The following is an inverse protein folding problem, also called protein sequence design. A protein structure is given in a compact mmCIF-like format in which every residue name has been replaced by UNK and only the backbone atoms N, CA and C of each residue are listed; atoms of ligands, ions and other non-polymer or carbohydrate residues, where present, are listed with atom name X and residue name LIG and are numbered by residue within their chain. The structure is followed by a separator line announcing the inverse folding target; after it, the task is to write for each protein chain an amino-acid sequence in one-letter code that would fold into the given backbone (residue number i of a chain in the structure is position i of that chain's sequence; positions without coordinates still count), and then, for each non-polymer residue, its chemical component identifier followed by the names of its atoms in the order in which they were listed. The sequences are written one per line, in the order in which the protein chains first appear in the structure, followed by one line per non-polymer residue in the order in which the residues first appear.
data_IF_255538805039
#
_entry.id   IF_255538805039
#
_cell.length_a   1.000
_cell.length_b   1.000
_cell.length_c   1.000
_cell.angle_alpha   90.00
_cell.angle_beta   90.00
_cell.angle_gamma   90.00
#
_symmetry.space_group_name_H-M   'P 1'
#
loop_
_entity.id
_entity.type
_entity.pdbx_description
1 polymer ?
#
# COMPACT_ATOMS: atom_id res chain seq x y z
N UNK A 1 5.06 -14.07 -2.46
CA UNK A 1 5.11 -12.72 -2.34
C UNK A 1 3.89 -12.90 -4.35
N UNK A 2 3.27 -11.78 -3.88
CA UNK A 2 2.29 -11.15 -5.13
C UNK A 2 1.91 -10.15 -5.89
N UNK A 3 2.01 -9.79 -6.67
CA UNK A 3 2.07 -7.88 -7.51
C UNK A 3 0.82 -7.63 -6.48
N UNK A 4 0.81 -6.10 -6.55
CA UNK A 4 0.13 -5.68 -5.70
C UNK A 4 -1.29 -5.41 -6.75
N UNK A 5 -1.11 -5.15 -8.09
CA UNK A 5 -1.53 -4.74 -8.85
C UNK A 5 -2.73 -6.50 -9.34
N UNK A 6 -2.17 -7.62 -9.24
CA UNK A 6 -2.85 -8.50 -8.74
C UNK A 6 -3.87 -8.90 -7.88
N UNK A 7 -3.51 -8.42 -6.80
CA UNK A 7 -4.94 -7.79 -5.65
C UNK A 7 -5.79 -7.17 -5.65
N UNK A 8 -5.67 -5.91 -6.78
CA UNK A 8 -6.62 -4.71 -6.26
C UNK A 8 -6.90 -4.34 -5.80
N UNK A 9 -6.39 -4.60 -4.36
CA UNK A 9 -6.73 -4.09 -3.06
C UNK A 9 -5.30 -3.81 -1.78
N UNK A 10 -5.91 -2.60 -0.92
CA UNK A 10 -5.34 -2.64 0.03
C UNK A 10 -5.55 -2.79 1.54
N UNK A 11 -5.16 -3.19 2.55
CA UNK A 11 -5.07 -3.35 4.10
C UNK A 11 -4.19 -2.63 4.89
N UNK A 12 -4.85 -2.45 5.89
CA UNK A 12 -3.72 -2.45 7.20
C UNK A 12 -3.09 -3.56 7.49
N UNK A 13 -2.13 -3.21 7.83
CA UNK A 13 -1.10 -4.75 7.78
C UNK A 13 -0.32 -5.40 6.84
N UNK A 14 -0.54 -5.23 5.68
CA UNK A 14 -0.01 -5.34 4.67
C UNK A 14 1.62 -4.46 4.29
N UNK A 15 2.36 -5.52 4.09
CA UNK A 15 3.93 -5.20 3.85
C UNK A 15 4.43 -5.31 1.90
N UNK A 16 4.09 -3.57 1.86
CA UNK A 16 4.87 -3.36 0.45
C UNK A 16 6.23 -3.77 0.25
N UNK A 17 6.60 -4.11 -0.80
CA UNK A 17 8.22 -4.37 -1.17
C UNK A 17 8.10 -3.85 -2.43
N UNK A 18 9.30 -2.65 -2.43
CA UNK A 18 9.25 -1.73 -3.56
C UNK A 18 10.58 -2.56 -4.99
N UNK A 19 10.57 -2.04 -5.38
CA UNK A 19 12.10 -2.28 -6.86
C UNK A 19 13.39 -2.24 -6.36
N UNK A 20 13.75 -1.80 -5.24
CA UNK A 20 14.92 -1.84 -4.62
C UNK A 20 15.07 -2.76 -3.33
N UNK A 21 14.00 -3.27 -2.64
CA UNK A 21 13.39 -4.38 -1.68
C UNK A 21 13.23 -3.92 -0.63
N UNK A 22 13.00 -2.55 -0.76
CA UNK A 22 12.76 -1.54 0.44
C UNK A 22 11.31 -1.72 0.95
N UNK A 23 11.03 -2.00 2.53
CA UNK A 23 9.53 -2.97 3.13
C UNK A 23 8.82 -1.54 3.52
N UNK A 24 7.67 -1.24 3.00
CA UNK A 24 6.46 -0.63 4.13
C UNK A 24 5.21 -1.42 4.16
N UNK A 25 5.25 -1.09 5.87
CA UNK A 25 3.44 -1.44 6.09
C UNK A 25 2.90 -0.36 5.97
N UNK A 26 1.66 -1.10 6.06
CA UNK A 26 0.51 0.00 5.70
C UNK A 26 0.10 0.10 7.33
N UNK A 27 0.16 1.48 7.60
CA UNK A 27 -0.47 1.28 8.98
C UNK A 27 -1.99 2.40 9.08
N UNK A 28 -2.11 2.99 8.03
CA UNK A 28 -3.40 3.49 8.16
C UNK A 28 -4.01 3.56 6.81
N UNK A 29 -5.20 3.85 6.13
CA UNK A 29 -6.15 3.71 5.41
C UNK A 29 -7.09 5.06 5.92
N UNK A 30 -7.17 5.93 4.97
CA UNK A 30 -8.36 7.08 5.23
C UNK A 30 -8.83 7.29 3.86
N UNK A 31 -9.98 7.54 3.73
CA UNK A 31 -11.42 8.25 2.79
C UNK A 31 -10.86 9.43 2.73
N UNK A 32 -10.59 10.55 2.48
CA UNK A 32 -11.14 12.04 1.93
C UNK A 32 -11.83 12.28 1.15
N UNK A 33 -12.98 13.11 1.54
CA UNK A 33 -13.94 13.32 0.51
C UNK A 33 -13.31 14.81 -0.39
N UNK A 34 -13.94 14.32 -1.60
CA UNK A 34 -12.95 15.07 -2.90
C UNK A 34 -11.62 15.02 -3.64
N UNK A 35 -10.65 13.95 -2.31
CA UNK A 35 -9.62 13.80 -2.79
C UNK A 35 -8.89 12.89 -2.42
N UNK A 36 -9.99 11.82 -2.53
CA UNK A 36 -9.60 10.16 -2.46
C UNK A 36 -8.68 9.44 -1.25
N UNK A 37 -8.35 8.38 -1.48
CA UNK A 37 -7.39 7.60 -0.43
C UNK A 37 -6.00 7.93 -0.17
N UNK A 38 -5.96 7.98 0.81
CA UNK A 38 -4.84 8.28 1.75
C UNK A 38 -4.20 6.73 2.15
N UNK A 39 -2.74 7.05 2.25
CA UNK A 39 -1.80 5.48 2.97
C UNK A 39 -1.26 6.05 3.55
N UNK A 40 -0.69 5.51 4.53
CA UNK A 40 -0.09 5.66 5.60
C UNK A 40 0.67 4.41 5.88
N UNK A 41 2.40 4.75 5.46
CA UNK A 41 3.16 3.43 5.95
C UNK A 41 4.27 3.54 7.47
N UNK A 42 4.43 2.53 7.73
CA UNK A 42 5.38 2.37 8.86
C UNK A 42 5.15 3.47 10.24
N UNK A 43 3.67 3.51 10.56
CA UNK A 43 2.91 4.39 11.73
C UNK A 43 3.34 5.68 11.55
N UNK A 44 4.01 6.36 10.53
CA UNK A 44 4.29 7.62 10.70
C UNK A 44 3.32 8.77 10.05
N UNK A 45 2.55 9.32 10.79
CA UNK A 45 1.70 10.09 10.12
C UNK A 45 2.15 11.51 9.14
N UNK A 46 3.09 11.50 8.92
CA UNK A 46 3.29 13.01 8.50
C UNK A 46 4.45 12.16 6.99
N UNK A 47 3.97 10.84 6.67
CA UNK A 47 4.25 10.25 5.91
C UNK A 47 2.93 9.54 4.77
N UNK A 48 1.76 10.15 4.63
CA UNK A 48 0.37 9.73 4.00
C UNK A 48 1.09 9.99 2.39
N UNK A 49 0.82 8.87 1.30
CA UNK A 49 0.15 9.06 0.25
C UNK A 49 -0.79 8.58 -0.45
N UNK A 50 -1.06 9.68 -1.20
CA UNK A 50 -2.33 10.04 -2.15
C UNK A 50 -2.28 8.83 -2.41
N UNK A 51 -3.00 7.22 -2.36
CA UNK A 51 -3.18 6.26 -2.99
C UNK A 51 -3.94 6.68 -4.86
N UNK A 52 -3.39 6.10 -5.47
CA UNK A 52 -3.24 5.95 -6.81
C UNK A 52 -3.00 4.97 -7.76
N UNK A 53 -4.02 3.90 -7.97
CA UNK A 53 -3.83 2.74 -8.49
C UNK A 53 -3.17 2.91 -10.29
N UNK A 54 -3.59 4.07 -10.85
CA UNK A 54 -2.92 4.11 -12.27
C UNK A 54 -0.98 4.74 -11.61
N UNK A 55 -0.93 4.64 -10.71
CA UNK A 55 0.43 5.43 -10.66
C UNK A 55 1.75 4.02 -9.88
N UNK A 56 0.97 2.68 -9.25
CA UNK A 56 1.54 2.21 -8.83
C UNK A 56 2.27 1.12 -9.78
N UNK A 57 3.27 1.21 -9.69
CA UNK A 57 4.08 0.44 -10.50
C UNK A 57 3.61 -1.26 -10.49
N UNK A 58 3.65 -1.93 -11.02
CA UNK A 58 3.49 -3.16 -11.63
C UNK A 58 4.75 -4.45 -10.49
N UNK A 59 5.72 -3.86 -10.55
CA UNK A 59 7.12 -3.91 -9.37
C UNK A 59 6.82 -4.24 -8.25
N UNK A 60 5.98 -3.47 -7.66
CA UNK A 60 5.25 -3.48 -6.42
C UNK A 60 4.92 -4.99 -5.89
N UNK A 61 5.47 -5.60 -4.91
CA UNK A 61 5.02 -6.44 -4.21
C UNK A 61 4.43 -6.36 -3.27
N UNK A 62 3.68 -7.55 -3.00
CA UNK A 62 3.17 -7.47 -1.24
C UNK A 62 3.19 -9.16 -0.64
N UNK A 63 3.65 -8.93 1.11
CA UNK A 63 4.32 -10.57 1.80
C UNK A 63 3.14 -11.33 1.65
N UNK A 64 3.65 -12.44 1.53
CA UNK A 64 2.87 -13.48 1.35
C UNK A 64 2.18 -13.52 3.18
N UNK A 65 0.66 -14.09 3.67
CA UNK A 65 0.35 -13.94 4.56
C UNK A 65 0.24 -12.53 6.04
N UNK A 66 0.27 -11.13 5.41
CA UNK A 66 0.29 -10.13 5.32
C UNK A 66 -1.11 -9.42 4.75
N UNK A 67 -1.98 -10.25 4.17
CA UNK A 67 -2.83 -9.59 3.15
C UNK A 67 -4.33 -10.69 3.27
N UNK A 68 -5.59 -10.81 3.65
CA UNK A 68 -6.82 -11.76 3.48
C UNK A 68 -7.10 -11.15 2.79
N UNK A 69 -7.75 -12.32 1.42
CA UNK A 69 -8.82 -11.71 0.58
C UNK A 69 -10.07 -12.04 1.31
#
# INVERSE_FOLDING_TARGET
MKRLNDLEFIQNGMVLVDVEGREGTITGIREVEGFGTWVQFNGNQKKEVMWDWNRVRNDVLVKDGTYTN
#
